data_IF_419965105059
#
_entry.id   IF_419965105059
#
_cell.length_a   1.000
_cell.length_b   1.000
_cell.length_c   1.000
_cell.angle_alpha   90.00
_cell.angle_beta   90.00
_cell.angle_gamma   90.00
#
_symmetry.space_group_name_H-M   'P 1'
#
loop_
_entity.id
_entity.type
_entity.pdbx_description
1 polymer ?
#
# COMPACT_ATOMS: atom_id res chain seq x y z
N UNK A 1 -17.88 7.19 -7.46
CA UNK A 1 -16.90 7.98 -7.43
C UNK A 1 -16.51 8.34 -6.02
N UNK A 2 -15.75 7.72 -5.10
CA UNK A 2 -15.13 8.30 -3.91
C UNK A 2 -13.62 9.13 -3.76
N UNK A 3 -13.52 9.99 -2.89
CA UNK A 3 -12.06 10.29 -2.63
C UNK A 3 -12.30 10.47 -1.21
N UNK A 4 -10.90 10.11 -0.89
CA UNK A 4 -10.41 9.32 0.63
C UNK A 4 -9.35 10.04 0.74
N UNK A 5 -8.97 11.01 1.93
CA UNK A 5 -7.75 11.39 2.39
C UNK A 5 -7.07 10.40 3.50
N UNK A 6 -6.14 10.17 3.71
CA UNK A 6 -6.22 9.53 4.85
C UNK A 6 -4.39 9.38 5.49
N UNK A 7 -3.73 8.76 6.72
CA UNK A 7 -2.88 8.64 6.55
C UNK A 7 -2.64 7.27 7.34
N UNK A 8 -2.14 6.79 7.06
CA UNK A 8 -1.50 5.40 7.34
C UNK A 8 -0.57 5.26 8.22
N UNK A 9 0.07 4.98 9.30
CA UNK A 9 1.26 4.27 10.15
C UNK A 9 1.05 2.59 9.55
N UNK A 10 2.65 2.49 9.56
CA UNK A 10 3.18 1.04 9.27
C UNK A 10 4.07 0.45 10.56
N UNK A 11 4.16 -0.98 10.62
CA UNK A 11 5.65 -1.74 10.93
C UNK A 11 6.00 -2.80 9.81
N UNK A 12 7.54 -2.46 9.58
CA UNK A 12 8.18 -3.48 8.48
C UNK A 12 8.31 -4.31 9.63
N UNK A 13 7.77 -5.53 9.47
CA UNK A 13 8.30 -6.99 10.33
C UNK A 13 9.19 -8.09 9.52
N UNK A 14 10.01 -8.21 10.18
CA UNK A 14 10.98 -9.19 9.29
C UNK A 14 11.67 -8.88 8.37
N UNK A 15 12.28 -6.90 8.51
CA UNK A 15 12.81 -6.06 7.69
C UNK A 15 13.67 -5.63 8.35
N UNK A 16 15.15 -5.73 8.08
CA UNK A 16 16.34 -4.63 8.69
C UNK A 16 16.31 -3.29 8.57
N UNK A 17 16.02 -2.65 7.51
CA UNK A 17 16.34 -1.10 6.94
C UNK A 17 15.15 -0.63 7.82
N UNK A 18 15.35 0.81 8.24
CA UNK A 18 14.86 1.98 8.41
C UNK A 18 14.17 2.34 7.11
N UNK A 19 12.78 2.34 7.63
CA UNK A 19 11.94 2.39 6.73
C UNK A 19 10.94 3.77 7.37
N UNK A 20 10.31 4.60 6.05
CA UNK A 20 9.43 5.07 7.05
C UNK A 20 8.08 4.40 7.33
N UNK A 21 7.50 5.38 8.14
CA UNK A 21 6.26 4.87 9.26
C UNK A 21 5.14 5.59 8.43
N UNK A 22 4.93 6.54 8.48
CA UNK A 22 4.11 7.38 7.95
C UNK A 22 3.51 7.67 6.69
N UNK A 23 2.67 7.11 6.38
CA UNK A 23 2.04 7.57 4.74
C UNK A 23 0.98 8.30 4.71
N UNK A 24 1.20 9.64 4.62
CA UNK A 24 -0.09 10.58 4.07
C UNK A 24 -0.52 9.52 2.85
N UNK A 25 -1.98 10.11 2.42
CA UNK A 25 -2.15 8.98 1.71
C UNK A 25 -3.60 9.46 0.97
N UNK A 26 -3.72 9.70 -0.36
CA UNK A 26 -5.12 10.28 -1.37
C UNK A 26 -5.33 8.95 -2.17
N UNK A 27 -6.67 8.66 -1.71
CA UNK A 27 -7.32 7.30 -3.03
C UNK A 27 -8.60 8.15 -3.62
N UNK A 28 -8.55 7.53 -4.97
CA UNK A 28 -9.76 7.23 -5.50
C UNK A 28 -10.61 6.30 -5.65
N UNK A 29 -11.80 5.96 -5.28
CA UNK A 29 -12.14 4.85 -5.61
C UNK A 29 -13.53 4.61 -6.51
N UNK A 30 -13.58 3.98 -7.47
CA UNK A 30 -14.89 3.72 -8.24
C UNK A 30 -15.20 2.53 -8.85
N UNK A 31 -16.05 2.00 -7.82
CA UNK A 31 -16.83 0.96 -7.93
C UNK A 31 -15.19 -0.52 -7.33
N UNK A 32 -14.93 -1.08 -8.19
CA UNK A 32 -13.89 -2.02 -7.73
C UNK A 32 -12.37 -1.36 -7.64
N UNK A 33 -12.21 -0.25 -9.14
CA UNK A 33 -11.35 0.22 -9.25
C UNK A 33 -10.50 1.45 -8.39
N UNK A 34 -9.52 0.85 -7.83
CA UNK A 34 -8.46 1.86 -7.03
C UNK A 34 -7.57 2.95 -8.01
N UNK A 35 -7.01 4.11 -7.50
CA UNK A 35 -6.07 4.98 -7.79
C UNK A 35 -5.85 5.57 -6.94
N UNK A 36 -4.50 6.04 -6.43
CA UNK A 36 -3.97 6.77 -5.28
C UNK A 36 -3.02 7.22 -5.47
N UNK A 37 -2.49 7.95 -4.28
CA UNK A 37 -0.81 8.26 -4.32
C UNK A 37 -0.59 8.81 -2.52
N UNK A 38 0.49 8.39 -2.67
CA UNK A 38 0.86 8.25 -0.81
C UNK A 38 2.82 8.42 -0.84
N UNK A 39 3.29 8.80 0.39
CA UNK A 39 4.40 8.65 0.74
C UNK A 39 4.89 7.36 1.48
N UNK A 40 5.62 6.69 0.69
CA UNK A 40 5.75 5.50 0.84
C UNK A 40 7.24 5.14 1.63
N UNK A 41 7.30 3.56 1.67
CA UNK A 41 8.47 2.94 2.85
C UNK A 41 9.71 3.25 2.65
N UNK A 42 10.01 4.02 1.29
CA UNK A 42 11.01 4.42 0.32
C UNK A 42 11.34 6.17 0.78
N UNK A 43 10.20 6.69 1.66
CA UNK A 43 10.36 8.41 1.48
C UNK A 43 10.19 9.02 0.27
N UNK A 44 9.49 8.38 -0.50
CA UNK A 44 9.24 8.84 -2.09
C UNK A 44 7.59 8.86 -2.23
N UNK A 45 6.65 10.19 -3.09
CA UNK A 45 5.82 10.09 -3.50
C UNK A 45 5.55 9.27 -4.84
N UNK A 46 4.78 7.86 -3.99
CA UNK A 46 4.26 6.97 -4.93
C UNK A 46 2.83 6.85 -5.51
N UNK A 47 2.46 6.30 -6.76
CA UNK A 47 1.42 6.46 -7.39
C UNK A 47 0.73 4.76 -7.53
N UNK A 48 -0.54 4.49 -7.14
CA UNK A 48 -0.87 3.16 -7.39
C UNK A 48 -2.40 3.18 -8.05
N UNK A 49 -2.45 2.22 -8.88
CA UNK A 49 -3.77 1.71 -9.51
C UNK A 49 -3.84 0.38 -9.59
N UNK A 50 -5.41 -0.28 -9.14
CA UNK A 50 -5.52 -1.33 -8.95
C UNK A 50 -6.74 -1.95 -9.08
N UNK A 51 -7.35 -2.91 -8.01
CA UNK A 51 -8.71 -3.56 -7.78
C UNK A 51 -8.62 -3.93 -6.72
N UNK A 52 -9.99 -3.24 -5.46
CA UNK A 52 -10.22 -3.64 -4.70
C UNK A 52 -11.52 -4.66 -4.77
N UNK A 53 -11.57 -5.40 -3.48
CA UNK A 53 -12.96 -6.38 -3.46
C UNK A 53 -12.73 -6.31 -1.82
N UNK A 54 -14.42 -5.66 -1.54
CA UNK A 54 -14.63 -5.66 -0.47
C UNK A 54 -15.57 -7.01 0.19
N UNK A 55 -15.72 -7.59 0.91
CA UNK A 55 -16.63 -8.44 1.94
C UNK A 55 -16.85 -8.31 3.62
N UNK A 56 -17.79 -8.06 3.70
CA UNK A 56 -17.88 -7.25 4.97
C UNK A 56 -16.79 -6.12 5.58
N UNK A 57 -16.25 -6.74 6.71
CA UNK A 57 -15.13 -5.98 7.01
C UNK A 57 -13.63 -6.44 6.45
N UNK A 58 -13.66 -7.21 5.88
CA UNK A 58 -12.69 -7.48 5.10
C UNK A 58 -12.41 -7.01 3.73
N UNK A 59 -10.67 -6.94 3.61
CA UNK A 59 -10.91 -6.26 2.00
C UNK A 59 -9.30 -6.39 1.11
N UNK A 60 -9.69 -6.59 0.31
CA UNK A 60 -8.44 -7.50 -0.53
C UNK A 60 -7.95 -6.13 -2.10
N UNK A 61 -7.06 -5.97 -2.17
CA UNK A 61 -6.57 -4.98 -2.97
C UNK A 61 -5.02 -6.06 -4.10
N UNK A 62 -5.17 -5.53 -5.25
CA UNK A 62 -4.37 -6.17 -5.82
C UNK A 62 -3.83 -5.05 -7.06
N UNK A 63 -2.04 -4.83 -7.37
CA UNK A 63 -2.29 -3.69 -8.78
C UNK A 63 -1.05 -3.57 -8.70
N UNK A 64 -0.61 -2.29 -9.20
CA UNK A 64 1.02 -2.49 -9.25
C UNK A 64 1.09 -0.86 -8.36
N UNK A 65 2.04 -0.17 -8.09
CA UNK A 65 2.27 0.83 -7.25
C UNK A 65 4.03 1.25 -7.99
N UNK A 66 4.32 2.59 -7.89
CA UNK A 66 5.29 3.34 -8.74
C UNK A 66 6.57 3.63 -7.28
N UNK A 67 7.50 3.70 -7.57
CA UNK A 67 8.39 4.18 -6.67
C UNK A 67 8.92 3.36 -6.37
N UNK A 68 8.95 1.55 -6.18
CA UNK A 68 9.71 0.57 -5.62
C UNK A 68 10.44 0.28 -7.12
N UNK A 69 11.98 -0.10 -7.10
CA UNK A 69 12.28 -0.82 -8.07
C UNK A 69 12.60 -2.34 -7.84
N UNK A 70 11.11 -2.68 -8.83
CA UNK A 70 11.07 -4.09 -9.06
C UNK A 70 12.10 -4.99 -9.45
N UNK A 71 12.75 -4.31 -10.77
CA UNK A 71 13.26 -4.43 -11.36
C UNK A 71 14.40 -3.12 -12.36
N UNK A 72 15.64 -3.41 -12.81
CA UNK A 72 16.69 -2.72 -13.49
C UNK A 72 16.22 -2.15 -13.89
N UNK A 73 14.68 -2.59 -15.13
CA UNK A 73 14.56 -1.60 -15.97
C UNK A 73 13.12 -1.01 -15.97
N UNK A 74 12.61 -1.30 -14.64
CA UNK A 74 10.70 -0.57 -14.18
C UNK A 74 10.99 -0.23 -12.80
N UNK A 75 10.30 1.22 -12.90
CA UNK A 75 9.76 1.69 -11.62
C UNK A 75 8.62 1.55 -11.27
N UNK A 76 7.81 0.15 -11.23
CA UNK A 76 6.13 -0.37 -11.16
C UNK A 76 6.76 -1.99 -10.49
N UNK A 77 6.12 -2.10 -9.33
CA UNK A 77 5.96 -3.09 -9.09
C UNK A 77 4.34 -3.89 -8.80
N UNK A 78 4.40 -4.77 -8.73
CA UNK A 78 3.16 -5.32 -8.32
C UNK A 78 3.04 -4.91 -6.81
N UNK A 79 1.66 -5.05 -6.14
CA UNK A 79 1.09 -5.00 -5.30
C UNK A 79 0.02 -5.74 -4.89
N UNK A 80 0.20 -5.77 -3.75
CA UNK A 80 -1.03 -6.64 -2.78
C UNK A 80 -1.15 -6.46 -1.14
N UNK A 81 -2.59 -6.27 -1.17
CA UNK A 81 -3.00 -5.39 0.47
C UNK A 81 -4.06 -6.54 0.60
N UNK A 82 -4.40 -6.80 1.54
CA UNK A 82 -5.31 -7.32 2.37
C UNK A 82 -5.99 -6.14 3.89
N UNK A 83 -6.71 -5.97 3.74
CA UNK A 83 -7.25 -4.99 4.76
C UNK A 83 -8.72 -5.80 6.07
N UNK A 84 -8.67 -5.47 7.06
CA UNK A 84 -9.41 -5.65 8.06
C UNK A 84 -9.82 -4.35 9.05
N UNK A 85 -11.10 -3.70 8.65
CA UNK A 85 -11.42 -2.40 8.84
C UNK A 85 -10.66 -1.50 8.29
N UNK A 86 -9.98 -1.02 9.46
CA UNK A 86 -8.83 0.26 9.61
C UNK A 86 -7.32 -0.32 9.47
N UNK A 87 -7.42 -1.66 9.72
CA UNK A 87 -6.73 -2.27 9.35
C UNK A 87 -5.67 -2.72 8.18
N UNK A 88 -4.60 -2.79 7.77
CA UNK A 88 -4.03 -3.84 6.71
C UNK A 88 -2.87 -4.59 7.15
N UNK A 89 -2.61 -5.45 6.15
CA UNK A 89 -1.06 -5.80 5.78
C UNK A 89 -0.92 -6.58 4.33
N UNK A 90 0.38 -5.84 4.45
CA UNK A 90 0.60 -6.16 2.90
C UNK A 90 2.51 -6.95 2.93
N UNK A 91 1.95 -8.33 1.84
CA UNK A 91 3.58 -8.77 1.90
C UNK A 91 4.39 -7.96 1.45
N UNK A 92 5.96 -7.81 1.80
CA UNK A 92 7.02 -7.74 0.98
C UNK A 92 7.42 -8.51 0.16
N UNK A 93 7.31 -8.79 -1.30
CA UNK A 93 7.77 -9.79 -2.32
C UNK A 93 8.77 -9.97 -1.84
N UNK A 94 9.68 -11.47 -1.97
CA UNK A 94 10.63 -12.00 -1.89
C UNK A 94 11.89 -11.67 -2.56
N UNK A 95 12.32 -10.69 -1.93
CA UNK A 95 13.80 -10.17 -1.94
C UNK A 95 14.54 -10.28 -1.07
N UNK A 96 15.65 -9.93 -0.82
CA UNK A 96 17.17 -9.41 -0.17
C UNK A 96 16.49 -9.48 1.56
N UNK A 97 15.30 -8.71 1.73
CA UNK A 97 14.50 -8.46 2.73
C UNK A 97 13.42 -8.94 2.90
N UNK A 98 12.93 -10.47 3.07
CA UNK A 98 11.63 -10.74 2.99
C UNK A 98 11.08 -10.48 4.27
N UNK A 99 9.67 -10.06 4.63
CA UNK A 99 8.94 -9.58 5.29
C UNK A 99 7.03 -9.37 5.07
N UNK A 100 6.67 -8.29 6.29
CA UNK A 100 5.18 -8.11 6.14
C UNK A 100 5.00 -6.75 6.70
N UNK A 101 4.51 -5.72 5.91
CA UNK A 101 3.88 -4.57 6.57
C UNK A 101 2.53 -4.39 7.13
N UNK A 102 2.79 -4.46 8.14
CA UNK A 102 1.38 -4.17 9.03
C UNK A 102 0.98 -2.96 9.67
N UNK A 103 -0.19 -2.44 9.52
CA UNK A 103 -0.52 -0.83 9.59
C UNK A 103 -2.23 -0.36 9.81
N UNK A 104 -2.23 0.65 10.29
CA UNK A 104 -3.31 1.21 11.05
C UNK A 104 -3.85 2.39 9.80
N UNK A 105 -5.13 2.88 9.09
CA UNK A 105 -5.08 3.67 8.35
C UNK A 105 -6.29 4.58 8.96
N UNK A 106 -6.27 5.83 9.21
CA UNK A 106 -6.99 6.96 9.70
C UNK A 106 -7.27 7.76 8.32
N UNK A 107 -8.77 7.57 7.74
CA UNK A 107 -9.57 8.26 7.07
C UNK A 107 -10.37 9.42 7.89
N UNK A 108 -10.21 10.40 6.56
CA UNK A 108 -10.58 11.49 7.10
C UNK A 108 -12.49 11.98 6.88
#
# INVERSE_FOLDING_TARGET
>A
MEWIFSVALSLHVGMEADYNAVHPHVRVQQEHFIAGAYYNSMDKISAYGGYRQEYDLFGVEVGAVTGYKWSDKTSISPYFRVTYDDYFMSPVPLGDDPGFVIGYEYKF
#
